data_IF_071425535506
#
_entry.id   IF_071425535506
#
_cell.length_a   1.000
_cell.length_b   1.000
_cell.length_c   1.000
_cell.angle_alpha   90.00
_cell.angle_beta   90.00
_cell.angle_gamma   90.00
#
_symmetry.space_group_name_H-M   'P 1'
#
loop_
_entity.id
_entity.type
_entity.pdbx_description
1 polymer ?
#
# COMPACT_ATOMS: atom_id res chain seq x y z
N UNK A 1 4.17 -1.66 -23.06
CA UNK A 1 4.27 -3.06 -22.41
C UNK A 1 4.59 -2.90 -21.11
N UNK A 2 6.07 -2.53 -20.41
CA UNK A 2 6.07 -2.25 -19.03
C UNK A 2 4.47 -1.85 -18.37
N UNK A 3 4.41 -0.45 -18.80
CA UNK A 3 3.17 0.38 -18.49
C UNK A 3 2.06 -0.11 -18.76
N UNK A 4 2.08 -1.42 -19.40
CA UNK A 4 0.45 -1.85 -19.15
C UNK A 4 -0.22 -1.63 -20.71
N UNK A 5 0.33 -0.53 -21.65
CA UNK A 5 -0.30 -0.69 -22.93
C UNK A 5 -0.31 -1.64 -23.44
N UNK A 6 -0.31 -2.80 -23.33
CA UNK A 6 -0.79 -3.78 -24.07
C UNK A 6 -1.40 -5.11 -23.73
N UNK A 7 -1.61 -5.18 -22.49
CA UNK A 7 -2.07 -5.70 -21.41
C UNK A 7 -3.74 -6.24 -22.18
N UNK A 8 -4.29 -5.43 -22.92
CA UNK A 8 -5.58 -5.58 -24.30
C UNK A 8 -5.81 -6.12 -25.10
N UNK A 9 -4.48 -6.04 -25.46
CA UNK A 9 -4.11 -6.23 -26.81
C UNK A 9 -4.10 -7.93 -27.41
N UNK A 10 -4.05 -8.73 -26.96
CA UNK A 10 -4.19 -10.01 -27.12
C UNK A 10 -3.70 -11.05 -25.53
N UNK A 11 -3.53 -11.82 -25.85
CA UNK A 11 -3.83 -12.77 -24.41
C UNK A 11 -1.74 -12.52 -23.52
N UNK A 12 -0.95 -12.39 -24.43
CA UNK A 12 -0.14 -12.58 -23.62
C UNK A 12 0.65 -11.45 -22.35
N UNK A 13 0.91 -11.88 -21.45
CA UNK A 13 1.53 -11.60 -20.24
C UNK A 13 3.12 -10.50 -20.92
N UNK A 14 2.61 -9.71 -19.80
CA UNK A 14 4.11 -8.81 -20.07
C UNK A 14 5.70 -8.86 -20.11
N UNK A 15 5.92 -10.53 -19.06
CA UNK A 15 6.47 -11.50 -19.13
C UNK A 15 7.53 -11.70 -20.64
N UNK A 16 6.35 -12.15 -21.43
CA UNK A 16 6.33 -12.81 -22.36
C UNK A 16 7.29 -11.98 -23.28
N UNK A 17 6.95 -10.80 -23.25
CA UNK A 17 7.59 -9.56 -24.51
C UNK A 17 9.30 -9.23 -23.76
N UNK A 18 9.33 -9.64 -22.80
CA UNK A 18 10.58 -9.38 -22.68
C UNK A 18 11.50 -10.44 -22.21
N UNK A 19 11.09 -12.32 -22.49
CA UNK A 19 11.58 -13.12 -22.66
C UNK A 19 12.72 -13.15 -23.44
N UNK A 20 14.31 -13.48 -22.81
CA UNK A 20 15.47 -13.29 -23.96
C UNK A 20 15.69 -15.09 -24.05
N UNK A 21 16.42 -14.65 -25.90
CA UNK A 21 16.73 -16.14 -26.19
C UNK A 21 18.18 -16.36 -25.48
N UNK A 22 18.63 -17.42 -26.25
CA UNK A 22 19.81 -18.06 -26.30
C UNK A 22 20.72 -17.30 -26.90
N UNK A 23 20.16 -15.99 -27.57
CA UNK A 23 21.50 -15.13 -27.69
C UNK A 23 20.97 -13.49 -27.34
N UNK A 24 20.60 -13.75 -26.15
CA UNK A 24 20.14 -12.85 -25.33
C UNK A 24 19.36 -11.38 -25.92
N UNK A 25 18.58 -11.60 -26.96
CA UNK A 25 17.78 -10.89 -27.80
C UNK A 25 15.73 -11.22 -27.14
N UNK A 26 15.17 -9.62 -26.61
CA UNK A 26 14.12 -9.91 -26.51
C UNK A 26 13.31 -10.35 -27.48
N UNK A 27 11.98 -10.70 -26.89
CA UNK A 27 10.91 -11.58 -27.90
C UNK A 27 10.11 -9.57 -28.56
N UNK A 28 10.61 -8.90 -27.75
CA UNK A 28 9.82 -7.03 -28.48
C UNK A 28 11.23 -6.80 -29.61
N UNK A 29 12.40 -7.28 -29.78
CA UNK A 29 13.02 -7.00 -30.39
C UNK A 29 13.31 -7.64 -31.42
N UNK A 30 12.69 -9.03 -31.27
CA UNK A 30 12.19 -10.10 -32.30
C UNK A 30 10.54 -9.49 -33.27
N UNK A 31 9.79 -9.67 -32.42
CA UNK A 31 8.48 -9.07 -33.00
C UNK A 31 8.56 -7.73 -34.01
N UNK A 32 9.42 -6.76 -33.47
CA UNK A 32 10.19 -5.62 -34.74
C UNK A 32 11.17 -6.11 -35.48
N UNK A 33 11.69 -6.76 -35.41
CA UNK A 33 12.33 -7.26 -36.72
C UNK A 33 11.42 -8.50 -37.39
N UNK A 34 10.61 -8.97 -37.11
CA UNK A 34 9.67 -9.64 -37.49
C UNK A 34 8.53 -9.10 -38.49
N UNK A 35 8.35 -7.55 -37.68
CA UNK A 35 7.74 -6.41 -38.68
C UNK A 35 8.16 -5.61 -39.84
N UNK A 36 9.26 -5.72 -39.11
CA UNK A 36 10.48 -4.61 -40.63
C UNK A 36 10.73 -5.89 -41.88
N UNK A 37 10.80 -6.77 -41.48
CA UNK A 37 10.74 -8.10 -42.83
C UNK A 37 9.52 -8.23 -43.13
N UNK A 38 8.37 -8.55 -42.31
CA UNK A 38 7.31 -8.04 -43.73
C UNK A 38 6.83 -6.79 -43.95
N UNK A 39 7.54 -5.88 -43.78
CA UNK A 39 6.98 -4.53 -44.77
C UNK A 39 7.92 -4.45 -45.59
N UNK A 40 9.31 -4.98 -45.56
CA UNK A 40 9.87 -4.92 -46.45
C UNK A 40 9.61 -6.01 -47.42
N UNK A 41 9.44 -7.58 -47.28
CA UNK A 41 8.67 -8.44 -48.30
C UNK A 41 7.28 -7.34 -48.88
N UNK A 42 6.26 -7.20 -47.94
CA UNK A 42 5.14 -6.55 -48.37
C UNK A 42 5.68 -5.48 -49.44
N UNK A 43 6.33 -4.61 -49.50
CA UNK A 43 6.83 -3.26 -50.49
C UNK A 43 7.59 -3.77 -51.61
N UNK A 44 8.18 -5.05 -52.13
CA UNK A 44 9.46 -5.72 -52.63
C UNK A 44 7.86 -6.49 -53.51
N UNK A 45 6.93 -7.02 -52.80
CA UNK A 45 5.82 -7.93 -54.00
C UNK A 45 5.27 -6.94 -55.00
N UNK A 46 4.37 -5.46 -53.73
CA UNK A 46 3.82 -4.76 -54.45
C UNK A 46 4.75 -4.40 -55.76
N UNK A 47 5.82 -3.80 -55.49
CA UNK A 47 7.48 -3.08 -56.41
C UNK A 47 7.26 -4.57 -57.40
N UNK A 48 6.88 -5.63 -57.62
CA UNK A 48 7.28 -6.82 -58.63
C UNK A 48 6.56 -6.38 -60.25
N UNK A 49 7.03 -6.56 -61.08
CA UNK A 49 6.13 -6.65 -61.88
C UNK A 49 5.22 -8.10 -62.05
N UNK A 50 5.11 -8.64 -61.33
CA UNK A 50 4.89 -10.23 -61.53
C UNK A 50 3.96 -9.81 -60.06
N UNK A 51 3.63 -8.90 -59.47
CA UNK A 51 2.27 -9.19 -58.12
C UNK A 51 1.23 -9.36 -58.27
N UNK A 52 0.63 -9.22 -59.91
CA UNK A 52 -0.61 -9.92 -60.08
C UNK A 52 -0.81 -11.11 -60.34
N UNK A 53 0.86 -11.51 -60.16
CA UNK A 53 0.54 -13.14 -60.18
C UNK A 53 0.99 -14.15 -59.31
N UNK A 54 1.39 -13.41 -58.50
CA UNK A 54 1.70 -13.92 -56.75
C UNK A 54 0.82 -14.27 -56.60
N UNK A 55 0.68 -15.54 -55.33
CA UNK A 55 0.19 -15.81 -54.49
C UNK A 55 -0.18 -14.91 -53.43
N UNK A 56 -0.43 -14.85 -52.49
CA UNK A 56 -0.35 -14.22 -51.46
C UNK A 56 0.73 -14.88 -50.09
N UNK A 57 1.95 -14.43 -50.52
CA UNK A 57 2.47 -14.57 -49.58
C UNK A 57 2.38 -15.25 -47.92
N UNK A 58 2.14 -16.30 -47.41
CA UNK A 58 1.49 -16.51 -46.39
C UNK A 58 2.79 -16.52 -45.45
N UNK A 59 3.39 -15.36 -44.72
CA UNK A 59 3.78 -15.07 -43.82
C UNK A 59 3.80 -15.63 -42.74
N UNK A 60 4.00 -16.93 -42.01
CA UNK A 60 3.71 -17.68 -41.01
C UNK A 60 3.94 -16.62 -39.92
N UNK A 61 2.43 -16.24 -38.78
CA UNK A 61 2.22 -15.09 -37.39
C UNK A 61 3.53 -15.64 -36.75
N UNK A 62 4.14 -14.86 -36.27
CA UNK A 62 5.38 -14.74 -35.31
C UNK A 62 4.58 -15.65 -33.93
N UNK A 63 5.14 -16.41 -33.35
CA UNK A 63 4.66 -17.19 -32.32
C UNK A 63 5.29 -16.73 -31.02
N UNK A 64 4.72 -16.32 -29.84
CA UNK A 64 5.43 -16.23 -28.67
C UNK A 64 5.14 -17.23 -27.20
N UNK A 65 6.80 -17.45 -27.16
CA UNK A 65 6.57 -18.42 -26.17
C UNK A 65 6.06 -18.36 -25.16
N UNK A 66 5.81 -19.23 -24.52
CA UNK A 66 4.89 -18.94 -23.17
C UNK A 66 6.27 -18.90 -21.29
N UNK A 67 6.45 -18.46 -20.95
CA UNK A 67 7.03 -17.89 -19.75
C UNK A 67 6.30 -17.77 -18.46
N UNK A 68 7.12 -17.76 -17.61
CA UNK A 68 6.57 -17.50 -16.26
C UNK A 68 5.82 -15.79 -16.08
N UNK A 69 4.82 -15.96 -15.40
CA UNK A 69 4.75 -14.24 -15.24
C UNK A 69 5.38 -13.71 -14.10
N UNK A 70 5.60 -12.24 -14.48
CA UNK A 70 6.14 -11.41 -13.54
C UNK A 70 5.92 -11.82 -12.07
N UNK A 71 6.15 -11.81 -10.99
CA UNK A 71 6.30 -11.93 -9.46
C UNK A 71 5.68 -10.19 -9.47
N UNK A 72 4.27 -10.18 -8.66
CA UNK A 72 3.44 -8.39 -8.40
C UNK A 72 4.58 -7.44 -8.15
N UNK A 73 5.26 -7.81 -7.51
CA UNK A 73 6.75 -6.80 -7.15
C UNK A 73 7.18 -6.18 -8.10
N UNK A 74 7.60 -6.96 -8.97
CA UNK A 74 8.51 -6.87 -10.13
C UNK A 74 7.77 -6.01 -11.04
N UNK A 75 6.27 -6.23 -11.25
CA UNK A 75 5.72 -6.06 -12.53
C UNK A 75 5.48 -4.31 -12.32
N UNK A 76 4.73 -4.33 -10.28
CA UNK A 76 4.58 -3.02 -9.81
C UNK A 76 5.42 -1.52 -9.90
N UNK A 77 6.96 -2.62 -9.84
CA UNK A 77 8.10 -1.48 -9.40
C UNK A 77 8.50 -1.26 -11.04
N UNK A 78 8.31 -2.10 -12.33
CA UNK A 78 8.30 -1.71 -13.75
C UNK A 78 7.15 -0.64 -14.25
N UNK A 79 5.87 -0.58 -13.88
CA UNK A 79 5.07 0.18 -13.99
C UNK A 79 5.37 1.56 -13.33
N UNK A 80 6.32 1.62 -11.67
CA UNK A 80 6.34 3.09 -11.70
C UNK A 80 8.06 3.43 -12.34
N UNK A 81 8.85 2.83 -12.48
CA UNK A 81 9.70 2.99 -12.88
C UNK A 81 9.87 3.99 -14.64
N UNK A 82 8.28 3.19 -15.29
CA UNK A 82 7.86 3.65 -16.38
C UNK A 82 7.18 4.91 -16.63
N UNK A 83 6.12 4.81 -15.55
CA UNK A 83 5.14 5.98 -15.68
C UNK A 83 5.27 6.77 -13.84
N UNK A 84 6.17 6.69 -13.18
CA UNK A 84 6.37 7.49 -12.31
C UNK A 84 5.06 6.80 -11.18
N UNK A 85 4.50 5.90 -11.19
CA UNK A 85 3.42 5.48 -9.97
C UNK A 85 3.11 3.96 -10.40
N UNK A 86 2.17 3.30 -9.14
CA UNK A 86 1.34 2.34 -9.34
C UNK A 86 0.04 1.90 -10.17
N UNK A 87 0.03 1.23 -11.08
CA UNK A 87 -1.36 1.65 -11.86
C UNK A 87 -1.97 0.84 -11.63
N UNK A 88 -1.34 -0.88 -11.63
CA UNK A 88 -2.12 -2.07 -11.68
C UNK A 88 -3.29 -2.53 -9.84
N UNK A 89 -2.06 -2.03 -9.31
CA UNK A 89 -2.20 -2.37 -7.73
C UNK A 89 -1.39 -1.30 -7.02
N UNK A 90 -1.37 -1.25 -5.29
CA UNK A 90 -0.10 -0.57 -4.64
C UNK A 90 0.68 -1.55 -3.83
N UNK A 91 1.70 -1.82 -3.82
CA UNK A 91 2.56 -2.88 -3.20
C UNK A 91 2.26 -3.30 -1.60
N UNK A 92 1.47 -1.96 -0.99
CA UNK A 92 1.03 -2.50 0.41
C UNK A 92 -0.55 -3.17 0.50
N UNK A 93 -1.28 -3.47 -0.55
CA UNK A 93 -2.22 -4.43 -0.86
C UNK A 93 -2.13 -5.82 -0.08
N UNK A 94 -0.89 -5.89 -0.26
CA UNK A 94 -0.53 -7.24 0.60
C UNK A 94 -1.19 -7.39 1.79
N UNK A 95 -0.31 -6.03 2.42
CA UNK A 95 -0.93 -5.91 4.26
C UNK A 95 -1.87 -5.12 4.29
N UNK A 96 -2.75 -4.99 3.29
CA UNK A 96 -4.63 -3.95 3.37
C UNK A 96 -5.32 -4.09 4.60
N UNK A 97 -5.48 -5.46 5.37
CA UNK A 97 -5.60 -5.21 6.23
C UNK A 97 -5.81 -5.18 8.11
N UNK A 98 -4.13 -5.20 7.71
CA UNK A 98 -2.70 -5.06 9.04
C UNK A 98 -2.82 -3.34 8.64
N UNK A 99 -2.97 -2.42 7.60
CA UNK A 99 -3.16 -1.37 7.73
C UNK A 99 -4.47 -0.72 8.34
N UNK A 100 -5.66 -1.50 7.68
CA UNK A 100 -6.69 -0.83 7.97
C UNK A 100 -7.04 -0.80 9.61
N UNK A 101 -6.46 -2.46 10.26
CA UNK A 101 -6.38 -2.02 11.47
C UNK A 101 -5.46 -1.64 12.23
N UNK A 102 -5.09 -0.87 11.68
CA UNK A 102 -3.77 0.46 12.53
C UNK A 102 -4.25 1.62 12.50
N UNK A 103 -5.22 1.95 11.12
CA UNK A 103 -5.93 2.89 11.14
C UNK A 103 -7.28 2.87 11.93
N UNK A 104 -7.78 1.82 12.77
CA UNK A 104 -8.80 1.93 13.64
C UNK A 104 -10.04 1.15 12.75
N UNK A 105 -10.04 1.26 11.52
CA UNK A 105 -11.24 0.42 10.38
C UNK A 105 -11.93 -0.64 10.93
N UNK A 106 -10.87 -1.60 11.54
CA UNK A 106 -11.49 -2.90 11.76
C UNK A 106 -11.73 -2.63 13.50
N UNK A 107 -12.06 -1.50 14.13
CA UNK A 107 -12.66 -1.53 15.60
C UNK A 107 -13.79 -1.66 15.81
N UNK A 108 -14.66 -2.20 16.81
CA UNK A 108 -15.75 -2.62 17.13
C UNK A 108 -16.70 -1.14 16.56
N UNK A 109 -16.18 0.17 17.02
CA UNK A 109 -17.25 1.26 17.15
C UNK A 109 -16.97 1.62 15.32
N UNK A 110 -16.17 1.50 14.77
CA UNK A 110 -16.36 1.30 12.99
C UNK A 110 -17.32 0.61 12.35
N UNK A 111 -17.16 -0.80 12.71
CA UNK A 111 -17.68 -2.13 12.19
C UNK A 111 -19.47 -1.85 13.33
N UNK A 112 -19.51 -1.65 13.94
CA UNK A 112 -20.87 -2.15 14.81
C UNK A 112 -21.94 -0.68 14.70
N UNK A 113 -21.09 0.93 15.02
CA UNK A 113 -21.67 2.14 14.76
C UNK A 113 -22.08 2.78 13.16
N UNK A 114 -21.61 1.69 12.25
CA UNK A 114 -22.16 2.35 10.50
C UNK A 114 -21.51 4.23 10.42
N UNK A 115 -20.06 4.43 11.23
CA UNK A 115 -19.51 5.36 10.76
C UNK A 115 -18.97 4.65 9.32
N UNK A 116 -20.12 5.38 7.83
CA UNK A 116 -19.91 4.80 6.74
C UNK A 116 -18.06 5.14 6.08
N UNK A 117 -18.08 4.02 6.46
CA UNK A 117 -16.12 3.65 5.50
C UNK A 117 -16.95 4.26 4.03
N UNK A 118 -16.75 5.31 3.63
CA UNK A 118 -16.22 5.18 2.10
C UNK A 118 -15.37 4.29 2.00
N UNK A 119 -15.15 3.24 1.57
CA UNK A 119 -14.74 2.17 0.59
C UNK A 119 -14.11 3.52 -0.64
N UNK A 120 -13.38 3.70 -0.80
CA UNK A 120 -12.73 4.02 -2.20
C UNK A 120 -12.44 2.57 -2.70
N UNK A 121 -13.64 2.31 -3.48
CA UNK A 121 -13.23 1.36 -4.65
C UNK A 121 -12.89 2.37 -5.76
N UNK A 122 -11.70 2.24 -5.87
CA UNK A 122 -10.90 2.90 -7.44
C UNK A 122 -11.75 2.09 -7.96
N UNK A 123 -12.55 2.86 -8.93
CA UNK A 123 -13.32 3.29 -10.18
C UNK A 123 -12.62 1.70 -10.85
N UNK A 124 -14.10 0.65 -10.89
CA UNK A 124 -13.96 -0.23 -11.97
C UNK A 124 -15.13 0.73 -13.24
N UNK A 125 -14.12 1.36 -14.01
CA UNK A 125 -14.78 2.05 -15.44
C UNK A 125 -15.83 0.86 -15.81
N UNK A 126 -16.84 0.92 -15.94
CA UNK A 126 -18.00 0.60 -16.41
C UNK A 126 -17.62 1.11 -18.13
N UNK A 127 -17.40 0.12 -18.94
CA UNK A 127 -17.21 0.46 -20.32
C UNK A 127 -19.02 0.82 -20.74
N UNK A 128 -18.82 1.57 -21.35
CA UNK A 128 -19.85 2.00 -22.23
C UNK A 128 -19.50 3.49 -22.57
N UNK A 129 -18.97 4.41 -23.54
CA UNK A 129 -19.15 5.27 -24.18
C UNK A 129 -18.42 5.03 -25.58
N UNK A 130 -20.05 4.66 -26.42
CA UNK A 130 -19.51 4.94 -27.58
C UNK A 130 -18.59 6.45 -28.63
N UNK A 131 -17.53 6.15 -29.32
CA UNK A 131 -16.73 7.07 -29.57
C UNK A 131 -17.92 7.59 -30.77
N UNK A 132 -18.01 9.32 -30.63
CA UNK A 132 -18.35 10.16 -31.68
C UNK A 132 -17.68 11.29 -31.84
N UNK A 133 -17.09 11.56 -33.06
CA UNK A 133 -16.26 12.35 -33.32
C UNK A 133 -16.91 13.77 -32.86
N UNK A 134 -16.41 14.97 -32.69
CA UNK A 134 -16.85 16.31 -33.03
C UNK A 134 -15.76 17.18 -32.09
N UNK A 135 -14.95 17.59 -32.35
CA UNK A 135 -14.15 19.25 -32.44
C UNK A 135 -13.15 19.29 -31.39
N UNK A 136 -11.82 19.88 -31.64
CA UNK A 136 -11.01 20.30 -31.15
C UNK A 136 -11.13 21.67 -30.89
N UNK A 137 -11.46 22.13 -29.43
CA UNK A 137 -11.57 23.54 -29.31
C UNK A 137 -10.30 24.14 -28.95
N UNK A 138 -9.53 24.77 -29.36
CA UNK A 138 -8.00 25.76 -28.94
C UNK A 138 -8.55 26.92 -28.37
N UNK A 139 -8.45 26.97 -27.36
CA UNK A 139 -7.94 27.59 -26.24
C UNK A 139 -6.67 28.05 -25.33
N UNK A 140 -5.77 28.51 -26.12
CA UNK A 140 -4.56 29.55 -25.43
C UNK A 140 -5.16 30.35 -24.33
N UNK A 141 -4.95 30.18 -23.70
CA UNK A 141 -5.52 31.62 -21.66
C UNK A 141 -3.86 31.49 -21.36
N UNK A 142 -4.00 33.09 -21.54
CA UNK A 142 -2.59 33.63 -21.56
C UNK A 142 -2.22 33.70 -19.53
N UNK A 143 -1.17 33.22 -19.40
CA UNK A 143 -0.32 33.50 -17.98
C UNK A 143 -0.30 35.06 -18.00
N UNK A 144 -1.06 35.64 -16.83
CA UNK A 144 -1.14 36.80 -16.36
C UNK A 144 -0.30 36.52 -14.92
N UNK A 145 0.74 36.67 -14.96
CA UNK A 145 1.55 37.23 -13.57
C UNK A 145 1.29 37.97 -13.04
N UNK A 146 0.10 38.58 -11.85
CA UNK A 146 0.38 39.20 -10.83
C UNK A 146 -0.79 39.10 -9.60
N UNK A 147 -0.52 38.51 -8.56
CA UNK A 147 -1.37 38.17 -7.50
C UNK A 147 -0.38 36.89 -6.47
N UNK A 148 0.25 36.92 -6.07
CA UNK A 148 0.53 36.30 -4.84
C UNK A 148 -0.06 36.68 -3.80
N UNK A 149 -1.52 36.85 -3.65
CA UNK A 149 -2.15 36.57 -2.64
C UNK A 149 -1.70 35.25 -1.49
N UNK A 150 -0.51 35.26 -0.76
CA UNK A 150 -0.37 34.18 0.54
C UNK A 150 -2.09 34.12 0.50
N UNK A 151 -2.36 32.45 -0.14
CA UNK A 151 -3.51 31.70 0.66
C UNK A 151 -3.14 31.21 1.57
N UNK A 152 -3.21 31.92 2.81
CA UNK A 152 -3.09 30.78 4.29
C UNK A 152 -3.90 29.55 3.97
N UNK A 153 -3.11 28.37 3.72
CA UNK A 153 -3.08 27.22 4.29
C UNK A 153 -3.98 26.87 5.29
N UNK A 154 -5.00 26.86 5.21
CA UNK A 154 -6.11 26.69 5.83
C UNK A 154 -5.28 25.21 6.79
N UNK A 155 -4.20 25.32 7.97
CA UNK A 155 -3.85 24.05 7.82
C UNK A 155 -4.60 22.89 8.58
N UNK A 156 -4.61 22.13 7.50
CA UNK A 156 -5.42 20.69 7.93
C UNK A 156 -4.81 20.17 9.16
N UNK A 157 -6.00 20.02 10.50
CA UNK A 157 -6.17 19.81 12.01
C UNK A 157 -5.74 18.26 11.66
N UNK A 158 -4.61 17.83 11.97
CA UNK A 158 -3.96 16.74 11.68
C UNK A 158 -4.52 15.73 13.04
N UNK A 159 -5.49 14.83 12.75
CA UNK A 159 -5.66 13.63 13.91
C UNK A 159 -5.22 12.19 13.78
N UNK A 160 -4.38 11.79 14.95
CA UNK A 160 -3.78 10.34 14.70
C UNK A 160 -4.86 9.40 14.42
N UNK A 161 -4.81 8.50 14.18
CA UNK A 161 -5.64 7.32 14.02
C UNK A 161 -5.83 6.31 14.59
N UNK A 162 -6.82 5.21 15.03
CA UNK A 162 -6.60 4.43 15.84
C UNK A 162 -6.05 4.29 17.14
N UNK A 163 -5.98 2.99 17.48
CA UNK A 163 -5.40 2.92 19.09
C UNK A 163 -3.97 3.40 19.21
N UNK A 164 -2.83 3.38 18.56
CA UNK A 164 -1.99 3.49 17.99
C UNK A 164 -1.64 4.90 17.61
N UNK A 165 -1.76 5.81 17.76
CA UNK A 165 -1.84 7.12 17.42
C UNK A 165 -0.91 6.75 15.80
N UNK A 166 -1.89 6.49 14.64
CA UNK A 166 -1.25 6.19 13.33
C UNK A 166 -1.56 7.82 12.89
N UNK A 167 0.20 7.95 12.05
CA UNK A 167 -0.33 9.17 11.29
C UNK A 167 -0.35 8.49 9.60
N UNK A 168 -0.75 9.03 8.45
CA UNK A 168 -0.68 8.60 7.03
C UNK A 168 0.85 9.67 7.07
N UNK A 169 1.34 8.97 5.92
CA UNK A 169 2.78 9.80 5.47
C UNK A 169 2.79 11.17 5.04
N UNK A 170 1.59 11.78 4.26
CA UNK A 170 1.68 12.75 4.01
C UNK A 170 1.12 13.62 4.89
N UNK A 171 0.52 13.50 6.16
CA UNK A 171 0.34 13.72 7.58
C UNK A 171 1.85 14.01 8.54
N UNK A 172 2.65 13.35 8.26
CA UNK A 172 3.75 13.49 9.20
C UNK A 172 4.09 14.91 9.77
N UNK A 173 4.66 15.69 8.55
CA UNK A 173 5.50 16.77 8.57
C UNK A 173 4.23 17.97 9.21
N UNK A 174 3.11 17.94 8.25
CA UNK A 174 2.07 18.53 8.92
C UNK A 174 1.93 18.58 10.59
N UNK A 175 2.00 17.31 10.87
CA UNK A 175 1.85 16.78 12.39
C UNK A 175 2.56 17.77 13.70
N UNK A 176 3.87 18.29 13.04
CA UNK A 176 4.94 19.42 13.83
C UNK A 176 4.26 20.34 14.21
N UNK A 177 3.65 20.91 14.03
CA UNK A 177 2.83 22.45 14.19
C UNK A 177 2.10 21.82 15.69
N UNK A 178 1.64 21.15 15.27
CA UNK A 178 0.54 20.45 16.58
C UNK A 178 1.35 19.41 17.82
N UNK A 179 2.61 19.19 17.13
CA UNK A 179 3.42 18.69 18.31
C UNK A 179 4.22 20.09 19.14
N UNK A 180 4.53 21.29 18.55
CA UNK A 180 5.19 22.23 18.94
C UNK A 180 3.48 23.04 20.08
N UNK A 181 2.91 22.74 19.43
CA UNK A 181 1.50 23.93 20.42
C UNK A 181 1.22 23.02 20.97
N UNK A 182 1.33 22.03 21.01
CA UNK A 182 0.88 21.02 22.64
C UNK A 182 2.19 20.93 23.33
N UNK A 183 3.55 21.20 23.29
CA UNK A 183 4.59 20.70 23.64
C UNK A 183 4.50 21.09 25.37
N UNK A 184 4.59 21.15 26.20
CA UNK A 184 4.79 21.56 27.64
C UNK A 184 6.34 21.31 27.86
N UNK A 185 7.04 22.41 27.77
CA UNK A 185 8.84 22.49 28.21
C UNK A 185 8.67 21.63 30.10
N UNK A 186 9.66 21.03 30.08
CA UNK A 186 10.47 20.23 31.21
C UNK A 186 10.62 21.48 32.53
N UNK A 187 10.07 21.26 33.39
CA UNK A 187 10.28 21.91 34.86
C UNK A 187 11.89 22.42 34.84
N UNK A 188 12.43 23.72 35.27
CA UNK A 188 13.54 24.03 34.80
C UNK A 188 14.02 23.35 36.11
N UNK A 189 13.40 23.07 37.38
CA UNK A 189 14.17 22.32 38.48
C UNK A 189 14.18 20.90 38.51
N UNK A 190 13.38 20.24 37.60
CA UNK A 190 12.88 18.82 36.96
C UNK A 190 14.51 17.75 37.33
N UNK A 191 14.73 16.50 38.02
CA UNK A 191 15.77 16.28 38.21
C UNK A 191 16.33 15.52 36.88
N UNK A 192 17.38 15.01 36.52
CA UNK A 192 17.95 14.39 35.11
C UNK A 192 17.21 13.08 35.13
N UNK A 193 16.75 12.37 35.79
CA UNK A 193 16.12 11.18 35.45
C UNK A 193 14.50 11.92 35.51
N UNK A 194 13.63 12.41 36.27
CA UNK A 194 12.55 12.83 35.99
C UNK A 194 12.37 13.72 34.26
N UNK A 195 13.66 13.81 33.93
CA UNK A 195 13.77 13.99 32.25
C UNK A 195 14.01 13.10 31.79
N UNK A 196 14.60 12.44 31.66
CA UNK A 196 15.00 10.80 31.33
C UNK A 196 13.50 10.06 30.94
N UNK A 197 12.97 9.45 32.24
CA UNK A 197 11.27 9.32 32.18
C UNK A 197 10.13 9.85 31.55
N UNK A 198 10.03 11.55 31.33
CA UNK A 198 9.60 12.22 30.58
C UNK A 198 9.89 11.77 29.40
N UNK A 199 10.82 11.79 28.79
CA UNK A 199 11.61 11.53 27.58
C UNK A 199 11.14 9.92 26.85
N UNK A 200 11.51 9.35 27.90
CA UNK A 200 11.25 7.51 27.91
C UNK A 200 9.57 7.36 27.65
N UNK A 201 8.55 8.20 28.55
CA UNK A 201 7.14 8.19 28.24
C UNK A 201 6.54 8.85 27.13
N UNK A 202 7.38 9.80 26.72
CA UNK A 202 6.50 10.26 25.24
C UNK A 202 5.35 9.81 24.76
N UNK A 203 4.67 10.78 23.96
CA UNK A 203 4.11 10.19 23.15
C UNK A 203 4.46 9.84 21.87
N UNK A 204 4.03 8.42 21.80
CA UNK A 204 4.08 7.60 20.37
C UNK A 204 3.12 7.55 19.33
N UNK A 205 3.99 7.55 18.40
CA UNK A 205 3.03 7.92 17.11
C UNK A 205 3.23 6.43 16.44
N UNK A 206 2.90 5.85 15.40
CA UNK A 206 2.96 5.01 14.05
C UNK A 206 3.36 5.66 13.08
N UNK A 207 3.90 4.77 12.08
CA UNK A 207 3.63 5.14 10.61
C UNK A 207 4.11 4.18 9.66
N UNK A 208 3.09 3.59 8.79
CA UNK A 208 3.25 1.88 8.39
C UNK A 208 3.46 2.56 6.41
N UNK A 209 4.46 1.71 5.90
CA UNK A 209 4.49 1.70 4.92
C UNK A 209 5.68 0.64 3.79
N UNK A 210 5.74 1.07 3.16
CA UNK A 210 7.06 -0.16 2.47
C UNK A 210 8.04 1.31 2.23
N UNK A 211 9.40 0.09 2.08
CA UNK A 211 10.72 1.32 2.38
C UNK A 211 11.12 1.11 0.78
N UNK A 212 11.12 2.49 0.25
CA UNK A 212 11.13 2.81 -1.71
C UNK A 212 12.82 3.02 -1.09
N UNK A 213 13.22 3.92 -0.57
CA UNK A 213 15.37 4.65 -0.48
C UNK A 213 15.43 4.16 0.70
N UNK A 214 16.74 3.55 0.41
CA UNK A 214 17.40 3.56 2.22
C UNK A 214 18.94 4.20 1.35
N UNK A 215 19.70 5.17 2.13
CA UNK A 215 20.77 5.26 1.59
C UNK A 215 21.71 5.38 3.26
N UNK A 216 22.91 5.53 3.16
CA UNK A 216 23.52 5.99 4.30
C UNK A 216 24.81 6.91 3.60
N UNK A 217 24.94 8.08 4.77
CA UNK A 217 25.99 8.60 4.24
C UNK A 217 26.86 8.95 5.45
N UNK A 218 28.37 9.36 5.52
CA UNK A 218 29.22 9.30 6.67
C UNK A 218 28.73 10.73 6.91
N UNK A 219 28.79 11.09 8.31
CA UNK A 219 28.65 12.17 9.19
C UNK A 219 29.50 13.48 8.99
N UNK A 220 29.42 14.33 9.83
CA UNK A 220 30.64 15.35 9.65
C UNK A 220 32.02 14.78 10.88
N UNK A 221 31.62 14.26 11.76
CA UNK A 221 32.47 13.46 12.64
C UNK A 221 32.70 12.32 11.87
N UNK A 222 33.94 11.87 11.74
CA UNK A 222 35.20 10.76 11.43
C UNK A 222 34.54 9.33 12.39
N UNK A 223 33.90 8.88 11.71
CA UNK A 223 33.17 7.46 11.80
C UNK A 223 31.80 7.32 11.97
N UNK A 224 31.34 8.32 12.35
CA UNK A 224 28.97 8.59 12.76
C UNK A 224 28.64 8.36 11.28
N UNK A 225 28.16 7.18 11.10
CA UNK A 225 26.95 7.16 9.89
C UNK A 225 25.57 7.74 10.38
N UNK A 226 25.06 8.58 8.97
CA UNK A 226 23.65 8.49 9.13
C UNK A 226 22.93 7.64 7.77
N UNK A 227 21.90 7.52 8.56
CA UNK A 227 20.90 6.58 7.28
C UNK A 227 19.46 7.57 6.71
N UNK A 228 19.21 7.62 6.04
CA UNK A 228 18.40 8.19 5.13
C UNK A 228 17.38 6.98 4.91
N UNK A 229 15.83 6.55 4.99
CA UNK A 229 15.05 5.84 4.55
C UNK A 229 13.88 7.05 4.30
N UNK A 230 13.04 6.29 3.22
CA UNK A 230 11.97 7.03 2.76
C UNK A 230 11.04 5.58 2.44
N UNK A 231 9.80 6.23 3.52
CA UNK A 231 8.57 5.38 3.34
C UNK A 231 7.70 5.21 2.39
N UNK A 232 7.29 4.69 1.82
CA UNK A 232 5.62 5.05 0.89
C UNK A 232 4.60 4.12 1.35
N UNK A 233 3.27 4.55 1.74
CA UNK A 233 1.96 4.24 1.54
C UNK A 233 1.04 4.63 0.53
N UNK A 234 -0.25 4.61 0.91
CA UNK A 234 -1.82 4.57 -0.17
C UNK A 234 -1.08 6.28 -0.24
N UNK A 235 -1.17 7.15 0.83
CA UNK A 235 -1.34 8.05 0.71
C UNK A 235 0.28 9.25 0.46
N UNK A 236 1.35 8.72 0.51
CA UNK A 236 2.54 9.58 -0.31
C UNK A 236 3.37 9.11 0.13
N UNK A 237 4.80 9.71 0.57
CA UNK A 237 5.79 9.07 0.83
C UNK A 237 6.68 9.83 1.84
N UNK A 238 7.28 9.42 3.23
CA UNK A 238 8.18 10.39 3.38
C UNK A 238 9.68 9.77 4.10
N UNK A 239 10.19 11.08 4.11
CA UNK A 239 11.85 10.17 4.30
C UNK A 239 12.37 10.73 6.04
N UNK A 240 12.52 9.58 6.72
CA UNK A 240 13.38 9.73 8.23
C UNK A 240 14.74 9.69 8.04
N UNK A 241 15.36 10.26 8.77
CA UNK A 241 16.30 10.54 9.13
C UNK A 241 16.82 9.77 10.66
N UNK A 242 17.97 8.79 10.69
CA UNK A 242 18.72 8.37 11.58
C UNK A 242 20.19 8.69 11.45
N UNK A 243 19.81 9.07 12.74
CA UNK A 243 21.38 9.13 13.40
C UNK A 243 22.28 7.92 14.09
N UNK A 244 23.55 8.07 13.82
CA UNK A 244 24.26 6.83 14.55
C UNK A 244 23.46 6.16 15.26
N UNK A 245 23.66 6.14 16.60
CA UNK A 245 22.80 5.39 17.71
C UNK A 245 21.96 5.04 16.91
N UNK A 246 20.61 5.42 16.26
CA UNK A 246 19.42 4.84 16.67
C UNK A 246 20.05 3.77 14.46
N UNK A 247 20.67 4.28 14.00
CA UNK A 247 21.06 3.40 13.00
C UNK A 247 21.35 2.18 13.16
N UNK A 248 22.43 2.32 13.95
CA UNK A 248 23.26 1.26 14.20
C UNK A 248 22.07 -0.05 15.55
N UNK A 249 21.43 0.70 15.63
CA UNK A 249 20.20 -0.66 16.48
C UNK A 249 19.21 -0.84 15.64
N UNK A 250 19.25 -0.09 14.80
CA UNK A 250 17.50 -0.40 13.92
C UNK A 250 18.66 -0.91 12.26
N UNK A 251 19.16 -0.95 12.08
CA UNK A 251 20.09 -1.57 10.31
C UNK A 251 19.54 -2.50 10.15
N UNK A 252 19.78 -3.52 10.75
CA UNK A 252 18.88 -5.12 10.88
C UNK A 252 17.59 -5.60 10.38
N UNK A 253 16.93 -4.30 10.73
CA UNK A 253 15.42 -4.23 10.60
C UNK A 253 14.78 -3.48 9.08
N UNK A 254 15.98 -2.65 8.72
CA UNK A 254 15.45 -1.87 7.62
C UNK A 254 16.11 -2.39 6.70
N UNK A 255 15.68 -1.89 5.08
CA UNK A 255 16.29 -2.76 4.35
C UNK A 255 15.19 -2.28 3.13
N UNK A 256 15.52 -2.07 1.42
CA UNK A 256 14.21 -1.71 0.61
C UNK A 256 13.71 -2.98 0.66
N UNK A 257 12.77 -2.70 -0.13
CA UNK A 257 11.45 -3.62 -0.17
C UNK A 257 10.73 -4.40 0.96
N UNK A 258 11.13 -3.79 2.15
CA UNK A 258 10.57 -4.33 3.59
C UNK A 258 9.56 -3.15 4.00
N UNK A 259 8.02 -4.29 4.53
CA UNK A 259 6.94 -3.31 4.85
C UNK A 259 7.24 -3.32 6.51
N UNK A 260 7.13 -1.90 6.46
CA UNK A 260 7.16 -1.96 8.16
C UNK A 260 6.33 -0.95 8.81
N UNK A 261 6.13 -0.94 10.11
CA UNK A 261 5.59 0.04 10.88
C UNK A 261 6.59 0.81 11.37
N UNK A 262 7.12 1.99 11.64
CA UNK A 262 8.00 3.09 12.62
C UNK A 262 7.58 3.60 13.29
N UNK A 263 7.87 3.18 14.43
CA UNK A 263 7.34 3.84 16.04
C UNK A 263 8.20 5.34 15.73
N UNK A 264 7.67 6.33 16.10
CA UNK A 264 8.11 7.84 15.64
C UNK A 264 7.41 8.60 17.09
N UNK A 265 8.80 9.27 17.62
CA UNK A 265 8.17 10.08 18.73
C UNK A 265 8.44 11.95 17.90
N UNK A 266 8.07 12.74 18.11
CA UNK A 266 8.01 14.46 18.08
C UNK A 266 8.92 14.68 19.05
N UNK A 267 10.19 15.09 18.94
CA UNK A 267 10.98 16.00 20.27
C UNK A 267 11.01 17.37 19.21
N UNK A 268 10.05 18.23 20.73
CA UNK A 268 10.25 19.96 20.17
C UNK A 268 11.54 20.24 21.25
N UNK A 269 12.20 21.50 20.73
CA UNK A 269 13.82 21.69 21.56
C UNK A 269 13.10 22.71 21.64
N UNK A 270 13.75 23.69 22.82
CA UNK A 270 13.32 25.00 23.53
C UNK A 270 13.19 26.09 22.27
N UNK A 271 14.16 26.08 21.55
CA UNK A 271 14.26 26.61 20.30
C UNK A 271 12.89 27.32 19.25
N UNK A 272 12.12 26.20 19.82
CA UNK A 272 10.98 26.12 18.86
C UNK A 272 10.89 24.65 17.50
N UNK A 273 12.08 24.40 17.30
CA UNK A 273 12.57 23.12 16.54
C UNK A 273 11.60 21.90 16.92
N UNK A 274 11.06 20.98 15.88
CA UNK A 274 10.73 19.97 16.08
C UNK A 274 11.11 18.60 15.56
N UNK A 275 11.60 17.58 15.86
CA UNK A 275 12.14 16.60 15.10
C UNK A 275 11.28 15.50 15.31
N UNK A 276 12.06 14.56 14.32
CA UNK A 276 11.15 13.58 14.50
C UNK A 276 12.36 12.39 14.61
N UNK A 277 12.06 11.57 15.78
CA UNK A 277 12.85 10.43 15.86
C UNK A 277 12.12 8.95 15.98
N UNK A 278 12.85 8.14 15.05
CA UNK A 278 12.56 6.82 14.85
C UNK A 278 13.15 5.91 15.97
N UNK A 279 11.78 5.68 16.84
CA UNK A 279 12.37 4.79 18.08
C UNK A 279 12.93 2.91 17.79
N UNK A 280 11.80 2.83 17.08
CA UNK A 280 11.90 1.45 16.63
C UNK A 280 11.14 0.66 15.21
N UNK A 281 11.55 0.06 15.00
CA UNK A 281 10.82 -1.01 13.50
C UNK A 281 10.49 -1.86 13.75
N UNK A 282 9.01 -2.45 13.35
CA UNK A 282 8.20 -3.78 13.49
C UNK A 282 8.07 -4.18 11.83
N UNK A 283 7.93 -5.12 11.41
CA UNK A 283 7.37 -6.07 10.59
C UNK A 283 5.80 -5.48 9.96
N UNK A 284 5.46 -5.38 9.11
CA UNK A 284 4.07 -5.10 9.20
C UNK A 284 3.34 -6.41 9.29
N UNK A 285 3.93 -7.52 8.50
CA UNK A 285 3.14 -9.26 8.61
C UNK A 285 3.19 -9.00 9.89
N UNK A 286 4.05 -8.78 11.09
CA UNK A 286 3.56 -8.90 12.49
C UNK A 286 2.51 -8.44 13.54
N UNK A 287 1.88 -7.83 12.64
CA UNK A 287 0.76 -6.60 12.81
C UNK A 287 -0.77 -6.91 13.90
N UNK A 288 -1.11 -8.15 13.28
CA UNK A 288 -2.06 -8.89 14.23
C UNK A 288 -1.75 -9.20 15.72
N UNK A 289 -0.34 -10.48 15.11
CA UNK A 289 0.67 -10.59 16.49
C UNK A 289 0.67 -9.66 17.30
N UNK A 290 1.14 -8.48 17.48
CA UNK A 290 2.23 -7.88 18.13
C UNK A 290 0.89 -6.88 18.64
N UNK A 291 -0.10 -6.67 17.79
CA UNK A 291 -1.51 -5.58 18.37
C UNK A 291 -2.70 -5.99 18.63
N UNK A 292 -2.99 -6.97 17.77
CA UNK A 292 -4.57 -7.63 18.05
C UNK A 292 -4.84 -8.74 18.45
N UNK A 293 -5.66 -8.17 19.92
CA UNK A 293 -5.36 -9.52 21.19
C UNK A 293 -6.73 -10.44 20.92
N UNK A 294 -7.96 -10.07 19.94
CA UNK A 294 -9.00 -10.94 19.84
C UNK A 294 -9.79 -10.11 18.44
N UNK A 295 -10.52 -11.17 17.95
CA UNK A 295 -11.29 -11.20 16.73
C UNK A 295 -12.76 -11.03 17.08
N UNK A 296 -13.81 -10.48 16.86
CA UNK A 296 -15.37 -10.61 16.74
C UNK A 296 -15.72 -10.85 15.75
N UNK A 297 -16.50 -12.21 15.06
CA UNK A 297 -17.00 -12.29 14.16
C UNK A 297 -18.57 -12.18 14.33
N UNK A 298 -18.86 -10.94 13.46
CA UNK A 298 -20.76 -10.51 13.81
C UNK A 298 -21.35 -11.72 12.77
N UNK A 299 -22.27 -11.81 13.33
CA UNK A 299 -23.19 -13.22 12.40
C UNK A 299 -24.73 -12.36 13.03
N UNK A 300 -25.44 -12.36 11.71
CA UNK A 300 -27.02 -11.58 11.49
C UNK A 300 -27.54 -13.09 12.33
N UNK A 301 -28.63 -12.86 13.43
CA UNK A 301 -29.53 -14.13 13.70
C UNK A 301 -30.11 -14.99 12.70
N UNK A 302 -30.80 -14.37 11.50
CA UNK A 302 -31.15 -14.66 10.58
C UNK A 302 -30.69 -15.23 9.38
N UNK A 303 -29.45 -15.26 9.42
CA UNK A 303 -28.51 -15.89 8.37
C UNK A 303 -27.79 -16.97 8.66
N UNK A 304 -27.80 -17.27 9.94
CA UNK A 304 -27.32 -18.99 10.44
C UNK A 304 -27.67 -20.32 10.11
N UNK A 305 -26.81 -20.71 9.16
CA UNK A 305 -27.19 -22.16 8.22
C UNK A 305 -26.20 -23.27 8.77
N UNK A 306 -26.53 -24.44 8.32
CA UNK A 306 -25.02 -25.71 8.73
C UNK A 306 -24.32 -25.38 7.96
N UNK A 307 -24.21 -24.95 7.08
CA UNK A 307 -23.08 -24.62 5.76
C UNK A 307 -22.11 -24.06 6.54
N UNK A 308 -22.38 -22.47 6.86
CA UNK A 308 -22.04 -21.32 8.01
C UNK A 308 -20.90 -21.85 9.12
N UNK A 309 -21.84 -22.75 9.69
CA UNK A 309 -20.59 -23.86 11.03
C UNK A 309 -19.69 -24.85 10.34
N UNK A 310 -19.78 -25.13 9.10
CA UNK A 310 -18.78 -25.74 8.42
C UNK A 310 -17.28 -24.91 7.80
N UNK A 311 -18.17 -24.06 7.29
CA UNK A 311 -17.38 -22.55 7.07
C UNK A 311 -16.67 -22.04 8.21
N UNK A 312 -17.21 -21.76 9.20
CA UNK A 312 -16.18 -21.72 10.37
C UNK A 312 -15.10 -22.49 10.76
N UNK A 313 -15.81 -23.48 10.67
CA UNK A 313 -14.19 -24.96 11.23
C UNK A 313 -13.48 -24.77 10.05
N UNK A 314 -13.59 -24.96 8.78
CA UNK A 314 -12.37 -24.79 8.01
C UNK A 314 -11.42 -23.47 7.49
N UNK A 315 -12.31 -22.00 7.96
CA UNK A 315 -11.87 -21.23 7.76
C UNK A 315 -11.01 -20.14 8.45
N UNK A 316 -11.83 -20.38 9.76
CA UNK A 316 -11.44 -19.56 10.63
C UNK A 316 -10.63 -20.55 12.10
N UNK A 317 -11.30 -22.13 12.18
CA UNK A 317 -10.42 -23.31 13.35
C UNK A 317 -9.33 -23.78 12.98
N UNK A 318 -9.18 -23.53 11.45
CA UNK A 318 -7.98 -24.06 10.91
C UNK A 318 -6.91 -23.52 11.47
N UNK A 319 -6.36 -22.70 11.60
CA UNK A 319 -4.93 -22.20 12.22
C UNK A 319 -5.49 -21.93 13.68
N UNK A 320 -4.22 -22.69 14.56
CA UNK A 320 -4.47 -22.34 16.12
C UNK A 320 -3.10 -21.45 16.39
N UNK A 321 -3.74 -20.64 16.85
CA UNK A 321 -2.99 -19.22 17.47
C UNK A 321 -3.40 -18.98 19.34
N UNK A 322 -2.94 -17.82 19.64
CA UNK A 322 -2.63 -17.12 20.96
C UNK A 322 -3.83 -16.35 21.16
N UNK A 323 -4.58 -15.51 20.08
CA UNK A 323 -5.68 -15.00 20.12
C UNK A 323 -7.24 -15.15 20.37
N UNK A 324 -7.77 -14.39 21.20
CA UNK A 324 -9.31 -15.05 21.59
C UNK A 324 -9.89 -14.94 20.08
N UNK A 325 -11.09 -15.72 20.03
CA UNK A 325 -12.17 -15.72 19.35
C UNK A 325 -13.59 -15.49 20.13
N UNK A 326 -14.42 -14.46 19.84
CA UNK A 326 -15.70 -14.29 19.78
C UNK A 326 -16.46 -14.03 18.99
N UNK A 327 -18.17 -14.51 18.94
CA UNK A 327 -19.11 -14.21 18.32
C UNK A 327 -20.42 -13.31 18.69
N UNK A 328 -20.21 -12.25 17.80
CA UNK A 328 -21.70 -11.18 18.25
C UNK A 328 -22.79 -11.72 17.21
N UNK A 329 -23.42 -12.29 18.02
CA UNK A 329 -25.26 -12.88 17.27
C UNK A 329 -25.86 -11.57 17.56
N UNK A 330 -25.89 -10.74 16.29
CA UNK A 330 -26.60 -9.62 15.71
C UNK A 330 -28.06 -10.11 15.59
N UNK A 331 -29.20 -9.62 16.25
CA UNK A 331 -30.49 -9.39 16.06
C UNK A 331 -30.96 -8.25 14.69
N UNK A 332 -30.89 -8.23 13.63
CA UNK A 332 -31.39 -7.30 12.93
C UNK A 332 -32.08 -6.44 13.02
N UNK A 333 -33.02 -7.02 13.73
CA UNK A 333 -34.76 -6.13 13.93
C UNK A 333 -34.61 -4.66 14.56
N UNK A 334 -33.64 -5.24 15.80
CA UNK A 334 -33.29 -3.88 16.49
C UNK A 334 -31.93 -3.86 17.35
N UNK A 335 -31.12 -3.77 16.10
CA UNK A 335 -29.63 -3.91 16.66
C UNK A 335 -29.14 -4.74 17.54
N UNK A 336 -30.08 -5.46 18.64
CA UNK A 336 -29.41 -5.86 19.72
C UNK A 336 -28.44 -6.78 19.66
N UNK A 337 -27.72 -7.85 20.66
CA UNK A 337 -27.28 -9.00 20.27
C UNK A 337 -26.33 -9.39 21.69
N UNK A 338 -25.76 -10.48 21.24
CA UNK A 338 -24.97 -11.36 22.45
C UNK A 338 -23.81 -11.41 22.13
N UNK A 339 -22.89 -11.40 22.89
CA UNK A 339 -21.23 -12.00 22.81
C UNK A 339 -20.98 -12.77 22.99
N UNK A 340 -20.41 -13.79 22.55
CA UNK A 340 -20.11 -15.21 23.22
C UNK A 340 -18.73 -15.20 22.94
N UNK A 341 -17.73 -16.25 23.93
CA UNK A 341 -16.71 -16.69 23.57
C UNK A 341 -16.51 -17.35 23.30
N UNK A 342 -16.32 -17.93 22.36
CA UNK A 342 -14.87 -19.44 21.97
C UNK A 342 -14.44 -19.83 23.17
N UNK A 343 -14.34 -21.05 23.92
CA UNK A 343 -13.83 -20.83 25.00
C UNK A 343 -12.77 -22.17 24.46
N UNK A 344 -13.14 -22.93 23.62
CA UNK A 344 -12.67 -24.11 23.18
C UNK A 344 -11.26 -23.81 22.12
N UNK A 345 -11.69 -22.59 21.53
CA UNK A 345 -10.60 -21.83 20.45
C UNK A 345 -10.04 -21.04 20.32
N UNK A 346 -8.74 -20.79 20.44
CA UNK A 346 -7.65 -19.87 20.14
C UNK A 346 -7.37 -19.88 18.72
N UNK A 347 -7.01 -18.73 17.87
CA UNK A 347 -6.94 -18.58 16.49
C UNK A 347 -5.58 -17.91 16.69
N UNK A 348 -5.34 -17.76 15.31
CA UNK A 348 -4.38 -16.61 14.74
C UNK A 348 -4.79 -16.08 14.00
N UNK A 349 -4.92 -14.52 13.97
CA UNK A 349 -5.82 -13.78 12.94
C UNK A 349 -4.81 -13.41 12.10
N UNK A 350 -4.81 -13.73 10.58
CA UNK A 350 -4.19 -13.84 9.54
C UNK A 350 -4.92 -13.37 8.31
N UNK A 351 -4.20 -12.91 7.13
CA UNK A 351 -4.97 -11.57 6.30
C UNK A 351 -5.63 -13.02 5.25
N UNK A 352 -5.47 -14.06 5.08
CA UNK A 352 -5.98 -15.30 4.35
C UNK A 352 -7.35 -15.44 5.42
N UNK A 353 -7.35 -15.44 6.64
CA UNK A 353 -8.72 -15.46 7.28
C UNK A 353 -9.59 -14.40 7.59
N UNK A 354 -9.01 -13.27 7.00
CA UNK A 354 -10.13 -11.94 6.64
C UNK A 354 -10.34 -12.17 5.64
N UNK A 355 -9.69 -11.98 4.55
CA UNK A 355 -10.11 -12.01 2.89
C UNK A 355 -11.47 -13.77 2.61
N UNK A 356 -11.06 -14.80 3.48
CA UNK A 356 -12.41 -15.70 3.16
C UNK A 356 -13.17 -14.98 4.20
N UNK A 357 -13.49 -14.00 5.32
CA UNK A 357 -14.37 -13.61 5.82
C UNK A 357 -15.27 -12.90 4.75
N UNK A 358 -14.46 -11.94 4.23
CA UNK A 358 -14.76 -9.85 3.47
C UNK A 358 -15.31 -10.77 2.40
N UNK A 359 -14.65 -12.49 1.55
CA UNK A 359 -15.34 -12.92 0.41
C UNK A 359 -16.62 -13.58 0.81
N UNK A 360 -16.87 -14.04 1.55
CA UNK A 360 -18.66 -14.79 2.11
C UNK A 360 -19.39 -13.41 2.12
N UNK A 361 -19.12 -12.25 2.13
CA UNK A 361 -20.04 -10.84 2.10
C UNK A 361 -21.20 -11.16 2.87
N UNK A 362 -21.09 -11.62 4.30
CA UNK A 362 -21.97 -11.78 4.81
C UNK A 362 -21.85 -12.07 6.34
N UNK A 363 -20.49 -11.86 6.82
CA UNK A 363 -19.88 -11.86 8.25
C UNK A 363 -19.15 -10.63 8.21
N UNK A 364 -19.29 -9.34 9.52
CA UNK A 364 -18.55 -8.26 9.51
C UNK A 364 -17.63 -8.99 10.73
N UNK A 365 -16.62 -8.63 10.66
CA UNK A 365 -15.22 -8.15 11.78
C UNK A 365 -14.60 -7.42 12.52
N UNK A 366 -14.67 -7.54 13.60
CA UNK A 366 -14.06 -6.66 14.17
C UNK A 366 -12.89 -6.88 15.25
N UNK A 367 -11.65 -6.73 15.16
CA UNK A 367 -10.34 -6.68 16.01
C UNK A 367 -10.31 -5.68 17.38
N UNK A 368 -9.65 -6.28 18.08
CA UNK A 368 -9.37 -5.26 19.29
C UNK A 368 -8.09 -5.83 19.90
#
# INVERSE_FOLDING_TARGET
>A
VMAGAFDELDTYHRAQYFETDSSGRTTIEKLLKYGQSFNENKGSVENSLFADMMEEVQIERFKINNSPEWPNMFKLNKEKETIGFYLSAHPMDEFKYQYQFLQGNLSRENILENKNIELQESHSIEDNAEISDGEMLDSVEDFNEENEEIAEEKTKKVEPKGAYNLLNLDEVEAYKTTAIATHTPPDPSASWKDRQNRADNGKEFIVAGLITDYSIRDAQRSGEKVAFLTLEDYTGSYSFRLGDRDYMKLKDKIAVQRFVILKIKYAVLQDGRCFINVIDVLELSETFNNFAKSMTVVVPLNELQKEDLEFFKNSILKEKGNQRLYFYIKNPADDTGVKLLSSEYKIEISDEMLRALSHANKYQVYLN
#
